data_IF_152063790518
#
_entry.id   IF_152063790518
#
_cell.length_a   1.000
_cell.length_b   1.000
_cell.length_c   1.000
_cell.angle_alpha   90.00
_cell.angle_beta   90.00
_cell.angle_gamma   90.00
#
_symmetry.space_group_name_H-M   'P 1'
#
loop_
_entity.id
_entity.type
_entity.pdbx_description
1 polymer ?
#
# COMPACT_ATOMS: atom_id res chain seq x y z
N UNK A 1 -2.81 23.43 -2.60
CA UNK A 1 -4.30 22.77 -3.59
C UNK A 1 -3.86 23.05 -4.90
N UNK A 2 -3.07 24.02 -5.36
CA UNK A 2 -2.58 24.54 -6.95
C UNK A 2 -2.21 23.75 -7.50
N UNK A 3 -1.60 22.37 -7.24
CA UNK A 3 -1.54 21.01 -8.39
C UNK A 3 -2.55 20.38 -8.64
N UNK A 4 -4.08 20.45 -7.86
CA UNK A 4 -4.95 19.74 -8.67
C UNK A 4 -5.55 20.22 -9.83
N UNK A 5 -5.51 20.72 -10.49
CA UNK A 5 -5.80 21.69 -11.52
C UNK A 5 -4.65 21.93 -12.78
N UNK A 6 -3.31 21.38 -12.51
CA UNK A 6 -2.04 20.88 -13.30
C UNK A 6 -1.66 19.80 -14.23
N UNK A 7 -1.51 20.23 -15.09
CA UNK A 7 -1.71 18.45 -16.09
C UNK A 7 0.11 17.93 -15.61
N UNK A 8 0.77 18.20 -14.28
CA UNK A 8 1.83 17.85 -14.06
C UNK A 8 1.64 16.42 -13.54
N UNK A 9 1.45 15.45 -14.77
CA UNK A 9 1.50 14.08 -14.75
C UNK A 9 3.14 13.08 -14.28
N UNK A 10 3.71 13.73 -14.71
CA UNK A 10 5.53 13.32 -14.32
C UNK A 10 5.23 13.91 -12.60
N UNK A 11 5.03 14.71 -12.47
CA UNK A 11 4.97 14.79 -10.68
C UNK A 11 4.39 14.14 -9.92
N UNK A 12 3.29 13.69 -10.15
CA UNK A 12 2.18 12.52 -10.19
C UNK A 12 2.77 11.24 -10.41
N UNK A 13 3.36 10.62 -11.18
CA UNK A 13 4.13 9.95 -11.44
C UNK A 13 5.42 9.36 -10.72
N UNK A 14 6.04 10.47 -10.19
CA UNK A 14 7.18 10.64 -9.46
C UNK A 14 6.58 10.06 -8.11
N UNK A 15 5.54 10.98 -7.41
CA UNK A 15 4.91 10.61 -6.04
C UNK A 15 4.30 9.22 -6.22
N UNK A 16 3.48 8.42 -7.23
CA UNK A 16 3.24 7.32 -6.86
C UNK A 16 4.43 6.30 -6.63
N UNK A 17 5.40 6.64 -7.71
CA UNK A 17 6.51 5.86 -7.35
C UNK A 17 7.67 5.59 -6.42
N UNK A 18 7.88 7.28 -5.46
CA UNK A 18 7.90 7.61 -4.74
C UNK A 18 7.57 6.74 -3.25
N UNK A 19 5.95 6.79 -3.28
CA UNK A 19 5.02 6.25 -2.14
C UNK A 19 4.56 5.02 -2.29
N UNK A 20 5.37 4.17 -3.17
CA UNK A 20 5.61 2.75 -3.10
C UNK A 20 7.09 2.21 -3.08
N UNK A 21 7.71 3.03 -3.67
CA UNK A 21 9.39 2.21 -3.53
C UNK A 21 10.76 3.24 -3.18
N UNK A 22 9.97 4.16 -2.46
CA UNK A 22 11.06 4.98 -2.19
C UNK A 22 12.03 4.22 -0.78
N UNK A 23 13.48 4.23 -1.01
CA UNK A 23 13.94 3.70 -0.02
C UNK A 23 13.62 3.47 1.56
N UNK A 24 13.17 5.16 1.98
CA UNK A 24 12.99 5.42 3.59
C UNK A 24 11.64 5.57 3.35
N UNK A 25 10.66 5.63 3.03
CA UNK A 25 9.02 5.48 3.22
C UNK A 25 7.99 4.84 2.21
N UNK A 26 8.77 3.96 0.74
CA UNK A 26 7.93 3.16 0.04
C UNK A 26 7.45 2.61 0.62
N UNK A 27 5.95 2.04 -0.12
CA UNK A 27 5.18 1.05 0.40
C UNK A 27 5.49 -0.59 0.57
N UNK A 28 6.20 -0.63 -0.12
CA UNK A 28 6.62 -2.13 -0.96
C UNK A 28 8.13 -2.34 -0.20
N UNK A 29 8.54 -1.25 0.05
CA UNK A 29 10.12 -1.44 0.94
C UNK A 29 9.93 -1.45 2.44
N UNK A 30 8.80 -1.24 3.24
CA UNK A 30 8.48 -1.00 4.22
C UNK A 30 7.28 -2.45 4.89
N UNK A 31 6.41 -2.87 3.94
CA UNK A 31 5.77 -3.34 4.10
C UNK A 31 5.67 -4.49 2.80
N UNK A 32 6.60 -5.33 2.29
CA UNK A 32 7.11 -6.46 1.44
C UNK A 32 5.58 -7.27 1.63
N UNK A 33 5.55 -7.42 2.47
CA UNK A 33 3.94 -8.32 2.61
C UNK A 33 2.97 -8.19 1.86
N UNK A 34 2.77 -6.96 1.60
CA UNK A 34 1.87 -6.58 0.59
C UNK A 34 2.12 -6.84 -0.53
N UNK A 35 3.25 -7.23 -1.43
CA UNK A 35 3.52 -7.52 -2.76
C UNK A 35 2.63 -8.79 -3.03
N UNK A 36 3.13 -9.67 -2.36
CA UNK A 36 2.38 -11.13 -2.20
C UNK A 36 0.71 -11.20 -2.15
N UNK A 37 0.52 -10.28 -1.60
CA UNK A 37 -1.36 -10.02 -1.75
C UNK A 37 -1.59 -8.98 -2.61
N UNK A 38 -1.16 -8.35 -3.44
CA UNK A 38 -1.03 -7.39 -4.60
C UNK A 38 -1.53 -8.70 -5.81
N UNK A 39 -0.10 -9.43 -5.85
CA UNK A 39 0.07 -10.31 -7.29
C UNK A 39 -1.47 -11.16 -6.69
N UNK A 40 -1.55 -11.53 -5.82
CA UNK A 40 -3.25 -12.33 -5.65
C UNK A 40 -4.50 -11.49 -5.64
N UNK A 41 -4.27 -10.44 -6.06
CA UNK A 41 -5.97 -9.72 -5.96
C UNK A 41 -6.35 -9.69 -7.31
N UNK A 42 -5.88 -10.64 -8.42
CA UNK A 42 -6.87 -10.57 -9.23
C UNK A 42 -7.77 -11.65 -9.00
N UNK A 43 -7.68 -12.68 -8.14
CA UNK A 43 -8.48 -13.94 -7.66
C UNK A 43 -9.54 -13.22 -7.44
N UNK A 44 -9.27 -12.32 -6.41
CA UNK A 44 -10.07 -12.18 -4.58
C UNK A 44 -10.72 -11.56 -5.49
N UNK A 45 -10.44 -10.44 -6.42
CA UNK A 45 -11.55 -9.74 -7.06
C UNK A 45 -11.99 -10.13 -7.71
N UNK A 46 -12.69 -10.70 -8.33
CA UNK A 46 -13.44 -11.76 -8.79
C UNK A 46 -14.88 -12.49 -8.02
N UNK A 47 -14.50 -13.07 -6.87
CA UNK A 47 -15.02 -13.59 -5.36
C UNK A 47 -15.32 -12.58 -4.37
N UNK A 48 -14.85 -10.95 -4.69
CA UNK A 48 -15.18 -9.94 -3.83
C UNK A 48 -16.62 -9.14 -3.70
N UNK A 49 -17.37 -8.58 -2.48
CA UNK A 49 -18.18 -8.70 -2.83
C UNK A 49 -18.06 -6.76 -3.27
N UNK A 50 -19.51 -6.60 -4.15
CA UNK A 50 -19.38 -5.23 -4.21
C UNK A 50 -18.61 -3.89 -3.97
N UNK A 51 -18.98 -4.01 -2.73
CA UNK A 51 -18.81 -2.89 -1.89
C UNK A 51 -17.28 -3.03 -1.50
N UNK A 52 -17.16 -3.89 -1.43
CA UNK A 52 -15.11 -4.51 -0.68
C UNK A 52 -14.42 -4.06 -2.42
N UNK A 53 -15.10 -4.00 -3.42
CA UNK A 53 -14.28 -3.55 -4.86
C UNK A 53 -14.58 -2.01 -4.77
N UNK A 54 -15.47 -1.75 -4.76
CA UNK A 54 -15.81 -0.25 -4.55
C UNK A 54 -15.03 0.58 -3.50
N UNK A 55 -14.40 0.31 -2.53
CA UNK A 55 -14.11 0.75 -1.29
C UNK A 55 -12.73 0.94 -1.77
N UNK A 56 -12.21 -0.50 -1.97
CA UNK A 56 -10.80 -0.85 -2.46
C UNK A 56 -10.70 0.26 -4.04
N UNK A 57 -11.44 0.50 -4.87
CA UNK A 57 -11.58 1.34 -5.96
C UNK A 57 -10.90 3.17 -5.30
N UNK A 58 -12.55 3.51 -4.53
CA UNK A 58 -12.44 4.20 -3.75
C UNK A 58 -10.52 4.61 -3.14
N UNK A 59 -10.42 3.96 -2.45
CA UNK A 59 -8.82 4.05 -1.67
C UNK A 59 -7.83 4.33 -2.69
N UNK A 60 -8.27 3.48 -3.25
CA UNK A 60 -6.46 3.86 -4.84
C UNK A 60 -6.98 5.23 -5.15
N UNK A 61 -8.28 5.67 -5.85
CA UNK A 61 -8.50 7.06 -6.24
C UNK A 61 -8.41 8.26 -5.49
N UNK A 62 -8.56 8.27 -4.19
CA UNK A 62 -8.15 8.97 -2.95
C UNK A 62 -6.69 8.82 -2.72
N UNK A 63 -6.14 7.98 -3.10
CA UNK A 63 -4.37 8.22 -2.82
C UNK A 63 -4.19 9.03 -3.99
N UNK A 64 -4.91 8.37 -5.33
CA UNK A 64 -4.06 9.29 -6.68
C UNK A 64 -4.08 10.80 -6.61
N UNK A 65 -5.53 11.22 -5.99
CA UNK A 65 -5.91 12.56 -5.35
C UNK A 65 -4.89 13.36 -4.17
N UNK A 66 -4.52 12.60 -3.34
CA UNK A 66 -3.90 12.63 -2.40
C UNK A 66 -2.48 13.23 -2.93
N UNK A 67 -1.74 12.14 -3.62
CA UNK A 67 -0.59 12.44 -4.23
C UNK A 67 -0.09 13.29 -5.71
N UNK A 68 -1.45 13.52 -6.34
CA UNK A 68 -1.48 14.49 -7.12
C UNK A 68 -1.09 16.37 -6.23
N UNK A 69 -2.03 16.25 -5.09
CA UNK A 69 -2.62 17.24 -4.26
C UNK A 69 -1.00 17.60 -3.48
N UNK A 70 -0.24 16.65 -3.24
CA UNK A 70 0.92 16.87 -2.02
C UNK A 70 1.63 15.93 -2.93
N UNK A 71 3.25 16.30 -2.21
CA UNK A 71 4.53 15.50 -2.32
C UNK A 71 4.51 14.03 -1.57
N UNK A 72 4.45 12.89 -2.20
CA UNK A 72 4.51 11.91 -1.06
C UNK A 72 5.36 11.53 -0.13
N UNK A 73 6.50 12.40 0.17
CA UNK A 73 7.50 12.40 1.26
C UNK A 73 7.08 13.20 2.53
N UNK A 74 6.14 13.82 2.52
CA UNK A 74 5.31 15.21 3.43
C UNK A 74 6.45 15.88 3.20
N UNK A 75 5.75 17.08 4.23
CA UNK A 75 6.50 18.29 4.79
C UNK A 75 7.26 18.39 6.41
N UNK A 76 8.38 18.60 6.50
CA UNK A 76 8.49 19.15 8.07
C UNK A 76 8.72 17.97 9.02
N UNK A 77 9.31 16.57 8.92
CA UNK A 77 9.65 16.03 9.94
C UNK A 77 8.73 14.65 10.27
N UNK A 78 7.62 14.56 9.43
CA UNK A 78 6.52 13.31 9.03
C UNK A 78 7.24 12.62 7.85
N UNK A 79 7.95 11.94 8.16
CA UNK A 79 8.15 10.82 7.89
C UNK A 79 7.25 8.87 7.92
N UNK A 80 6.76 8.85 6.49
CA UNK A 80 5.66 8.04 7.47
C UNK A 80 4.55 7.81 6.31
N UNK A 81 3.58 6.66 6.46
CA UNK A 81 2.60 5.93 5.68
C UNK A 81 1.47 6.97 5.58
N UNK A 82 1.46 8.33 5.63
CA UNK A 82 0.32 9.14 5.94
C UNK A 82 -0.67 8.71 5.21
N UNK A 83 -0.17 8.86 3.42
CA UNK A 83 -1.34 9.07 2.57
C UNK A 83 -1.62 7.18 1.92
N UNK A 84 -0.94 6.56 2.09
CA UNK A 84 -1.51 5.28 1.86
C UNK A 84 -2.13 3.95 3.05
N UNK A 85 -2.10 5.22 3.86
CA UNK A 85 -2.64 4.24 4.90
C UNK A 85 -4.62 4.49 4.93
N UNK A 86 -5.30 5.38 3.79
CA UNK A 86 -6.49 5.46 4.55
C UNK A 86 -6.86 4.38 3.05
N UNK A 87 -6.26 4.13 1.92
CA UNK A 87 -6.11 3.72 0.57
C UNK A 87 -6.26 2.04 1.31
N UNK A 88 -5.18 1.33 2.43
CA UNK A 88 -4.85 -0.05 2.55
C UNK A 88 -6.24 -0.29 3.41
N UNK A 89 -6.51 1.18 4.22
CA UNK A 89 -7.75 0.87 5.23
C UNK A 89 -8.85 0.27 4.31
N UNK A 90 -9.35 1.34 3.19
CA UNK A 90 -10.29 0.97 2.32
C UNK A 90 -9.60 -0.45 1.50
N UNK A 91 -8.68 -0.63 1.39
CA UNK A 91 -8.61 -2.00 0.37
C UNK A 91 -8.88 -3.06 1.70
N UNK A 92 -9.14 -3.00 2.59
CA UNK A 92 -8.33 -4.33 3.74
C UNK A 92 -9.23 -5.24 3.56
N UNK A 93 -9.92 -4.95 3.04
CA UNK A 93 -11.09 -6.52 2.82
C UNK A 93 -10.60 -7.09 1.87
N UNK A 94 -10.71 -6.34 0.45
CA UNK A 94 -9.88 -7.04 0.04
C UNK A 94 -8.97 -7.83 -0.50
N UNK A 95 -7.38 -7.10 0.37
CA UNK A 95 -6.21 -7.57 0.79
C UNK A 95 -6.44 -9.38 1.75
N UNK A 96 -7.37 -9.07 2.52
CA UNK A 96 -7.36 -10.28 3.70
C UNK A 96 -8.43 -11.21 2.84
N UNK A 97 -9.06 -10.79 1.63
CA UNK A 97 -9.88 -12.24 0.74
C UNK A 97 -8.64 -12.93 -0.17
N UNK A 98 -7.30 -11.91 -0.72
CA UNK A 98 -6.33 -12.34 -1.25
C UNK A 98 -5.01 -13.53 -0.36
N UNK A 99 -5.21 -13.25 1.27
CA UNK A 99 -4.49 -13.92 1.84
C UNK A 99 -4.94 -15.52 1.76
N UNK A 100 -5.92 -16.33 1.75
CA UNK A 100 -6.25 -17.91 1.88
C UNK A 100 -5.91 -18.72 0.85
N UNK A 101 -6.36 -17.95 -0.25
CA UNK A 101 -5.89 -18.87 -1.31
C UNK A 101 -4.94 -19.90 -1.62
N UNK A 102 -3.72 -19.03 -1.44
CA UNK A 102 -2.31 -19.38 -2.01
C UNK A 102 -1.48 -19.68 -0.22
N UNK A 103 -1.60 -19.10 0.10
CA UNK A 103 -0.88 -19.38 2.46
C UNK A 103 -1.43 -20.47 2.40
N UNK A 104 -3.27 -21.17 2.38
CA UNK A 104 -3.46 -22.32 3.06
C UNK A 104 -2.90 -23.40 2.33
N UNK A 105 -2.50 -23.21 0.92
CA UNK A 105 -2.09 -24.33 0.12
C UNK A 105 -0.60 -25.14 0.55
N UNK A 106 0.39 -23.50 0.47
CA UNK A 106 1.57 -24.26 0.94
C UNK A 106 1.96 -23.59 2.03
N UNK A 107 2.41 -24.37 3.44
CA UNK A 107 3.46 -24.60 4.22
C UNK A 107 4.56 -23.14 4.51
N UNK A 108 5.31 -23.03 3.23
CA UNK A 108 6.47 -22.68 3.10
C UNK A 108 6.19 -21.06 3.07
N UNK A 109 4.82 -21.08 1.73
CA UNK A 109 4.15 -19.66 1.34
C UNK A 109 3.60 -18.81 3.13
N UNK A 110 3.23 -19.52 3.69
CA UNK A 110 2.19 -18.66 4.71
C UNK A 110 3.62 -18.59 6.08
N UNK A 111 4.83 -19.41 5.97
CA UNK A 111 5.47 -19.02 6.64
C UNK A 111 6.45 -17.81 5.95
N UNK A 112 6.38 -17.93 5.18
CA UNK A 112 7.06 -16.65 4.18
C UNK A 112 6.78 -15.40 4.18
N UNK A 113 5.24 -15.35 4.36
CA UNK A 113 4.22 -14.54 4.45
C UNK A 113 4.67 -13.61 5.95
N UNK A 114 4.22 -14.63 6.94
CA UNK A 114 4.51 -14.21 8.42
C UNK A 114 5.95 -13.62 8.82
N UNK A 115 6.99 -14.28 8.42
CA UNK A 115 8.41 -13.77 8.09
C UNK A 115 8.40 -12.06 7.60
N UNK A 116 7.81 -12.11 6.35
CA UNK A 116 7.65 -10.64 5.78
C UNK A 116 6.83 -9.82 6.75
N UNK A 117 5.33 -10.50 7.30
CA UNK A 117 5.04 -9.14 8.44
C UNK A 117 5.46 -8.44 9.38
N UNK A 118 6.90 -9.64 10.20
CA UNK A 118 7.53 -9.75 11.22
C UNK A 118 8.58 -8.98 10.88
N UNK A 119 9.17 -8.97 9.80
CA UNK A 119 10.48 -8.55 9.18
C UNK A 119 9.55 -6.65 8.93
N UNK A 120 8.61 -6.66 8.63
CA UNK A 120 7.86 -5.06 8.91
C UNK A 120 8.19 -4.65 9.95
N UNK A 121 7.40 -5.22 10.93
CA UNK A 121 6.94 -4.84 12.16
C UNK A 121 8.63 -4.08 12.42
N UNK A 122 9.52 -5.22 12.42
CA UNK A 122 10.64 -4.76 13.02
C UNK A 122 11.23 -3.84 12.56
N UNK A 123 11.48 -2.97 11.40
CA UNK A 123 12.10 -2.36 10.23
C UNK A 123 11.23 -1.52 10.79
N UNK A 124 10.01 -0.84 10.97
CA UNK A 124 8.97 -0.27 11.52
C UNK A 124 9.54 0.92 12.68
N UNK A 125 9.56 -0.62 13.68
CA UNK A 125 9.86 -0.27 15.39
C UNK A 125 11.31 0.51 15.10
N UNK A 126 12.51 -0.39 14.59
CA UNK A 126 13.62 0.76 14.20
C UNK A 126 13.77 2.27 13.57
N UNK A 127 12.94 2.14 12.80
CA UNK A 127 13.30 3.06 12.16
C UNK A 127 12.67 4.27 12.86
N UNK A 128 11.54 4.02 13.96
CA UNK A 128 11.37 4.91 15.07
C UNK A 128 12.00 5.12 16.48
N UNK A 129 12.91 3.98 16.48
CA UNK A 129 13.31 3.92 17.93
C UNK A 129 14.87 5.01 17.97
N UNK A 130 15.42 5.38 16.53
CA UNK A 130 16.57 6.43 16.14
C UNK A 130 15.85 7.65 16.35
#
# INVERSE_FOLDING_TARGET
MENLASPDLLGLVRNVFGALFDPAVGLFIISPFLVLLVIRLAPAWREAPAWSRGAAMGGVLYLLLQLKANRYSGGGGFVGYRYPLEALTAAGPLLALAYPDWARKSKVARVGFWLLVMGSVIVFLRYWSN
#
